data_IF_490384714649
#
_entry.id   IF_490384714649
#
_cell.length_a   1.000
_cell.length_b   1.000
_cell.length_c   1.000
_cell.angle_alpha   90.00
_cell.angle_beta   90.00
_cell.angle_gamma   90.00
#
_symmetry.space_group_name_H-M   'P 1'
#
loop_
_entity.id
_entity.type
_entity.pdbx_description
1 polymer ?
#
# COMPACT_ATOMS: atom_id res chain seq x y z
N UNK A 1 -6.12 6.51 27.58
CA UNK A 1 -5.22 6.83 26.05
C UNK A 1 -5.26 5.46 24.97
N UNK A 2 -6.23 4.28 25.24
CA UNK A 2 -6.00 3.86 24.16
C UNK A 2 -6.90 4.32 22.43
N UNK A 3 -7.64 5.41 22.75
CA UNK A 3 -8.89 5.87 22.18
C UNK A 3 -7.59 6.68 20.99
N UNK A 4 -6.75 7.44 21.16
CA UNK A 4 -5.99 8.56 20.66
C UNK A 4 -5.12 7.45 19.49
N UNK A 5 -4.84 6.08 20.04
CA UNK A 5 -4.39 5.41 18.80
C UNK A 5 -4.99 4.59 18.37
N UNK A 6 -5.78 4.18 18.45
CA UNK A 6 -7.39 3.54 17.63
C UNK A 6 -7.39 4.34 16.34
N UNK A 7 -7.73 5.70 16.94
CA UNK A 7 -8.10 6.85 15.98
C UNK A 7 -7.06 7.36 15.16
N UNK A 8 -5.86 6.92 15.19
CA UNK A 8 -4.44 7.19 14.29
C UNK A 8 -4.52 5.94 13.26
N UNK A 9 -4.64 5.14 13.86
CA UNK A 9 -4.71 3.52 13.33
C UNK A 9 -5.66 3.54 12.51
N UNK A 10 -6.51 3.94 12.24
CA UNK A 10 -8.06 4.06 11.48
C UNK A 10 -7.93 5.32 10.73
N UNK A 11 -7.06 6.60 10.87
CA UNK A 11 -7.18 7.19 9.69
C UNK A 11 -5.91 6.91 8.87
N UNK A 12 -4.80 6.37 9.27
CA UNK A 12 -3.78 5.65 8.40
C UNK A 12 -4.01 4.66 7.75
N UNK A 13 -4.70 3.93 7.94
CA UNK A 13 -5.79 2.18 7.26
C UNK A 13 -6.83 3.62 6.08
N UNK A 14 -7.61 4.58 6.39
CA UNK A 14 -8.52 5.32 5.17
C UNK A 14 -7.49 6.52 4.52
N UNK A 15 -6.30 6.54 4.89
CA UNK A 15 -5.48 7.58 3.74
C UNK A 15 -5.08 6.04 3.10
N UNK A 16 -4.37 5.32 3.11
CA UNK A 16 -4.06 4.10 2.47
C UNK A 16 -5.35 3.56 1.60
N UNK A 17 -6.10 3.71 2.01
CA UNK A 17 -7.17 3.31 0.98
C UNK A 17 -7.78 3.83 0.18
N UNK A 18 -7.67 5.52 0.24
CA UNK A 18 -7.97 6.32 -0.24
C UNK A 18 -6.97 6.47 -1.49
N UNK A 19 -5.60 7.01 -0.86
CA UNK A 19 -4.48 6.63 -2.28
C UNK A 19 -4.68 5.33 -3.09
N UNK A 20 -4.66 4.45 -2.21
CA UNK A 20 -5.09 3.02 -3.47
C UNK A 20 -5.95 2.93 -4.77
N UNK A 21 -7.41 3.54 -3.86
CA UNK A 21 -8.71 3.85 -4.81
C UNK A 21 -8.15 4.78 -6.01
N UNK A 22 -7.33 6.23 -5.48
CA UNK A 22 -6.95 7.35 -6.34
C UNK A 22 -6.60 6.62 -7.69
N UNK A 23 -5.09 5.75 -7.01
CA UNK A 23 -4.15 5.38 -8.03
C UNK A 23 -5.22 4.22 -9.12
N UNK A 24 -5.80 3.61 -8.68
CA UNK A 24 -6.46 2.74 -9.40
C UNK A 24 -7.44 3.58 -10.59
N UNK A 25 -7.99 4.34 -9.74
CA UNK A 25 -8.86 5.30 -10.54
C UNK A 25 -8.36 6.31 -11.59
N UNK A 26 -6.63 6.56 -11.73
CA UNK A 26 -6.25 7.14 -12.43
C UNK A 26 -5.34 6.23 -13.68
N UNK A 27 -5.15 4.89 -13.28
CA UNK A 27 -4.75 3.92 -14.43
C UNK A 27 -5.90 3.73 -14.87
N UNK A 28 -7.16 3.38 -14.30
CA UNK A 28 -8.28 3.16 -15.40
C UNK A 28 -8.55 4.17 -16.32
N UNK A 29 -8.40 5.39 -15.84
CA UNK A 29 -8.88 6.46 -16.50
C UNK A 29 -7.74 6.95 -17.68
N UNK A 30 -6.58 6.86 -17.54
CA UNK A 30 -5.09 6.32 -18.30
C UNK A 30 -5.45 5.78 -19.40
N UNK A 31 -5.92 4.19 -19.00
CA UNK A 31 -6.15 3.65 -19.69
C UNK A 31 -7.38 3.49 -20.79
N UNK A 32 -8.20 3.97 -20.66
CA UNK A 32 -9.68 4.72 -20.55
C UNK A 32 -9.42 5.76 -22.19
N UNK A 33 -8.40 6.98 -21.44
CA UNK A 33 -8.33 7.81 -22.54
C UNK A 33 -7.27 7.28 -23.57
N UNK A 34 -6.03 6.40 -23.15
CA UNK A 34 -5.35 6.08 -24.41
C UNK A 34 -6.13 5.16 -25.41
N UNK A 35 -7.16 4.10 -24.84
CA UNK A 35 -7.71 3.39 -25.75
C UNK A 35 -8.72 3.97 -26.53
N UNK A 36 -9.37 5.12 -25.88
CA UNK A 36 -10.78 5.25 -26.16
C UNK A 36 -10.44 6.76 -27.31
N UNK A 37 -10.02 7.69 -26.38
CA UNK A 37 -9.86 9.32 -26.78
C UNK A 37 -8.01 9.52 -27.48
N UNK A 38 -7.46 8.20 -27.92
CA UNK A 38 -5.80 8.49 -28.65
C UNK A 38 -5.19 9.67 -28.04
N UNK A 39 -5.14 9.95 -26.69
CA UNK A 39 -4.61 10.99 -26.44
C UNK A 39 -4.21 10.87 -24.75
N UNK A 40 -3.05 10.34 -24.72
CA UNK A 40 -2.44 9.76 -23.45
C UNK A 40 -2.42 11.37 -22.44
N UNK A 41 -3.05 10.82 -21.37
CA UNK A 41 -2.66 12.38 -20.06
C UNK A 41 -1.76 12.02 -19.49
N UNK A 42 -0.67 12.47 -19.90
CA UNK A 42 0.52 12.45 -19.24
C UNK A 42 0.49 13.05 -17.73
N UNK A 43 0.13 13.88 -17.72
CA UNK A 43 -0.30 14.33 -16.03
C UNK A 43 -0.64 13.49 -15.39
N UNK A 44 -1.17 12.73 -15.86
CA UNK A 44 -2.53 11.45 -14.92
C UNK A 44 -0.92 10.58 -14.46
N UNK A 45 0.41 10.20 -15.05
CA UNK A 45 1.22 9.70 -14.61
C UNK A 45 1.57 10.31 -13.69
N UNK A 46 2.16 11.31 -13.58
CA UNK A 46 2.86 12.00 -12.39
C UNK A 46 2.33 12.23 -11.48
N UNK A 47 1.02 12.02 -11.32
CA UNK A 47 0.14 12.46 -10.03
C UNK A 47 0.00 10.93 -9.57
N UNK A 48 -0.33 9.78 -10.63
CA UNK A 48 -0.30 8.47 -10.06
C UNK A 48 1.02 8.50 -9.27
N UNK A 49 2.05 8.56 -9.82
CA UNK A 49 3.87 8.57 -9.61
C UNK A 49 3.58 8.72 -8.12
N UNK A 50 3.43 10.20 -8.13
CA UNK A 50 3.26 11.18 -6.35
C UNK A 50 2.56 10.18 -5.63
N UNK A 51 1.25 10.25 -5.87
CA UNK A 51 0.10 9.40 -4.91
C UNK A 51 0.73 8.23 -4.47
N UNK A 52 1.49 6.85 -5.26
CA UNK A 52 2.49 5.91 -5.30
C UNK A 52 3.11 6.06 -4.09
N UNK A 53 4.44 6.93 -4.45
CA UNK A 53 5.36 7.17 -2.91
C UNK A 53 4.23 7.64 -1.90
N UNK A 54 3.58 8.58 -1.83
CA UNK A 54 2.94 9.05 -0.67
C UNK A 54 2.86 7.61 0.03
N UNK A 55 1.98 6.91 -0.80
CA UNK A 55 1.32 5.49 -0.26
C UNK A 55 2.05 4.45 0.31
N UNK A 56 3.51 4.23 -0.33
CA UNK A 56 4.60 3.67 -0.44
C UNK A 56 4.94 3.97 0.95
N UNK A 57 4.83 5.27 1.55
CA UNK A 57 6.14 5.57 2.96
C UNK A 57 4.85 5.55 3.90
N UNK A 58 3.48 5.95 3.89
CA UNK A 58 2.51 5.77 4.66
C UNK A 58 2.56 4.34 5.30
N UNK A 59 2.43 3.63 4.58
CA UNK A 59 2.52 2.25 3.99
C UNK A 59 3.36 1.68 4.80
N UNK A 60 4.31 1.78 4.56
CA UNK A 60 5.31 1.20 5.28
C UNK A 60 5.73 1.16 6.32
N UNK A 61 5.49 2.52 7.01
CA UNK A 61 5.23 2.91 8.69
C UNK A 61 3.80 2.19 9.08
N UNK A 62 2.99 2.33 8.76
CA UNK A 62 2.00 1.24 9.48
C UNK A 62 2.46 0.02 9.24
N UNK A 63 2.91 -0.74 8.09
CA UNK A 63 2.97 -1.73 8.50
C UNK A 63 4.21 -2.51 9.23
N UNK A 64 5.37 -1.38 9.46
CA UNK A 64 6.23 -1.65 10.52
C UNK A 64 6.04 -1.64 11.56
N UNK A 65 4.69 -0.51 11.72
CA UNK A 65 4.50 -0.54 13.48
C UNK A 65 3.56 -1.78 13.59
N UNK A 66 2.82 -2.57 12.77
CA UNK A 66 2.26 -3.48 13.12
C UNK A 66 2.53 -4.99 13.17
N UNK A 67 4.38 -4.84 12.78
CA UNK A 67 4.89 -6.50 12.53
C UNK A 67 4.76 -6.90 11.29
N UNK A 68 4.05 -6.16 10.41
CA UNK A 68 3.90 -6.97 9.37
C UNK A 68 4.52 -7.16 8.23
N UNK A 69 5.66 -7.05 8.57
CA UNK A 69 6.76 -7.99 7.25
C UNK A 69 6.57 -9.19 7.05
N UNK A 70 5.30 -9.29 6.51
CA UNK A 70 4.27 -10.86 6.71
C UNK A 70 5.57 -11.79 5.84
N UNK A 71 6.25 -11.43 4.71
CA UNK A 71 7.09 -12.10 4.40
C UNK A 71 8.26 -13.04 5.20
N UNK A 72 8.79 -12.11 6.09
CA UNK A 72 9.65 -13.04 7.29
C UNK A 72 8.35 -14.07 8.09
N UNK A 73 7.46 -13.66 8.53
CA UNK A 73 6.73 -14.63 9.35
C UNK A 73 6.34 -15.97 8.20
N UNK A 74 6.16 -15.57 6.71
CA UNK A 74 5.62 -16.82 6.32
C UNK A 74 6.97 -17.23 5.60
N UNK A 75 8.03 -17.17 5.98
CA UNK A 75 9.31 -18.03 5.19
C UNK A 75 9.69 -19.02 7.16
N UNK A 76 9.39 -18.61 8.00
CA UNK A 76 9.59 -18.53 9.21
C UNK A 76 8.55 -19.79 9.59
N UNK A 77 7.45 -19.85 8.81
CA UNK A 77 6.29 -21.06 9.44
C UNK A 77 5.86 -21.85 8.28
N UNK A 78 6.97 -21.88 7.23
CA UNK A 78 6.32 -22.71 6.42
C UNK A 78 8.25 -23.55 6.56
N UNK A 79 8.99 -23.37 7.27
CA UNK A 79 10.37 -24.26 8.17
C UNK A 79 10.03 -25.46 9.07
N UNK A 80 9.74 -26.09 8.95
CA UNK A 80 9.67 -27.42 9.35
C UNK A 80 10.19 -27.30 10.70
N UNK A 81 9.26 -27.97 11.74
CA UNK A 81 9.46 -27.61 13.29
C UNK A 81 10.80 -27.69 13.70
N UNK A 82 11.84 -28.28 13.32
CA UNK A 82 13.10 -28.88 13.76
C UNK A 82 14.12 -28.09 13.63
N UNK A 83 14.11 -26.76 12.76
CA UNK A 83 14.68 -25.75 12.75
C UNK A 83 13.94 -24.51 13.00
N UNK A 84 12.79 -24.39 13.95
CA UNK A 84 12.48 -23.53 14.54
C UNK A 84 12.63 -23.03 15.84
N UNK A 85 13.69 -24.65 16.41
CA UNK A 85 14.63 -24.20 18.22
C UNK A 85 15.66 -23.33 18.32
N UNK A 86 16.20 -23.19 17.07
CA UNK A 86 17.55 -22.79 16.99
C UNK A 86 17.52 -21.31 16.91
N UNK A 87 16.66 -20.51 15.74
CA UNK A 87 16.88 -19.31 15.93
C UNK A 87 15.83 -18.71 16.30
#
# INVERSE_FOLDING_TARGET
>A
MKLLSKLYDRLEEAVCLSLLLLITFLMALQVFCRYVLQSPLVWSEELARYAFIWMAFIGSAYTARKRGHVSIELFVNLLPKTLRTVV
#
